data_IF_784004560486
#
_entry.id   IF_784004560486
#
_cell.length_a   1.000
_cell.length_b   1.000
_cell.length_c   1.000
_cell.angle_alpha   90.00
_cell.angle_beta   90.00
_cell.angle_gamma   90.00
#
_symmetry.space_group_name_H-M   'P 1'
#
loop_
_entity.id
_entity.type
_entity.pdbx_description
1 polymer ?
#
# COMPACT_ATOMS: atom_id res chain seq x y z
N UNK A 1 5.53 -15.25 1.19
CA UNK A 1 4.57 -14.95 1.61
C UNK A 1 3.79 -14.54 0.31
N UNK A 2 2.32 -14.91 0.65
CA UNK A 2 0.99 -14.57 -0.35
C UNK A 2 0.13 -13.80 0.67
N UNK A 3 -0.13 -12.66 -0.43
CA UNK A 3 -1.05 -11.41 0.89
C UNK A 3 -2.10 -12.21 0.52
N UNK A 4 -2.47 -13.18 -0.24
CA UNK A 4 -3.74 -13.99 -0.44
C UNK A 4 -3.55 -15.24 -1.42
N UNK A 5 -4.11 -16.00 -1.00
CA UNK A 5 -3.89 -17.46 -1.71
C UNK A 5 -5.16 -18.33 -1.08
N UNK A 6 -5.65 -19.32 -2.10
CA UNK A 6 -6.64 -20.49 -1.78
C UNK A 6 -5.66 -21.55 -2.22
N UNK A 7 -5.57 -22.72 -1.49
CA UNK A 7 -5.38 -24.04 -1.45
C UNK A 7 -6.84 -24.67 -1.59
N UNK A 8 -7.02 -26.29 -2.65
CA UNK A 8 -8.04 -26.74 -2.44
C UNK A 8 -8.70 -27.22 -1.51
N UNK A 9 -9.86 -27.04 -0.92
CA UNK A 9 -10.04 -27.09 0.82
C UNK A 9 -10.03 -25.94 1.81
N UNK A 10 -8.56 -25.21 1.67
CA UNK A 10 -8.51 -24.26 2.59
C UNK A 10 -8.45 -22.40 1.93
N UNK A 11 -8.99 -21.90 2.47
CA UNK A 11 -8.95 -19.73 1.92
C UNK A 11 -7.77 -19.86 3.18
N UNK A 12 -6.81 -19.09 2.59
CA UNK A 12 -5.53 -18.88 3.50
C UNK A 12 -6.09 -16.82 3.85
N UNK A 13 -5.81 -16.54 5.26
CA UNK A 13 -6.09 -15.59 5.59
C UNK A 13 -5.60 -14.11 5.15
N UNK A 14 -6.40 -13.24 4.39
CA UNK A 14 -6.35 -11.65 4.17
C UNK A 14 -5.70 -11.22 5.26
N UNK A 15 -4.64 -10.88 5.05
CA UNK A 15 -4.29 -9.99 6.36
C UNK A 15 -4.33 -8.00 6.58
N UNK A 16 -4.50 -8.18 4.47
CA UNK A 16 -4.76 -7.00 4.96
C UNK A 16 -5.65 -6.85 3.98
N UNK A 17 -7.12 -5.69 4.29
CA UNK A 17 -7.99 -5.19 3.18
C UNK A 17 -7.33 -5.02 2.02
N UNK A 18 -7.88 -5.28 1.30
CA UNK A 18 -7.83 -5.27 -0.50
C UNK A 18 -7.31 -3.28 -0.62
N UNK A 19 -8.75 -2.66 0.16
CA UNK A 19 -8.72 -1.23 0.25
C UNK A 19 -7.46 -0.58 0.25
N UNK A 20 -6.66 -1.29 1.38
CA UNK A 20 -5.42 -0.82 2.00
C UNK A 20 -4.08 -1.30 0.82
N UNK A 21 -4.10 -2.50 0.56
CA UNK A 21 -3.32 -3.12 -0.11
C UNK A 21 -3.12 -1.83 -1.93
N UNK A 22 -4.66 -1.58 -2.29
CA UNK A 22 -4.63 -1.11 -3.46
C UNK A 22 -3.79 0.80 -3.48
N UNK A 23 -3.49 1.35 -2.12
CA UNK A 23 -2.71 2.38 -1.70
C UNK A 23 -1.59 2.70 -2.23
N UNK A 24 -1.12 3.93 -2.98
CA UNK A 24 -0.20 4.11 -3.04
C UNK A 24 0.86 3.81 -1.95
N UNK A 25 2.21 3.70 -2.09
CA UNK A 25 3.17 2.93 -0.87
C UNK A 25 3.40 4.06 -0.63
N UNK A 26 3.40 5.61 -0.41
CA UNK A 26 3.30 6.95 0.40
C UNK A 26 2.22 6.72 1.46
N UNK A 27 1.22 6.69 0.89
CA UNK A 27 -0.11 5.98 1.49
C UNK A 27 -0.04 4.40 2.37
N UNK A 28 0.81 3.74 2.73
CA UNK A 28 1.09 2.71 3.23
C UNK A 28 0.55 1.65 2.47
N UNK A 29 0.02 1.43 1.32
CA UNK A 29 -0.21 0.28 0.50
C UNK A 29 1.00 -0.40 -0.40
N UNK A 30 0.46 -1.05 -1.67
CA UNK A 30 1.45 -1.59 -2.17
C UNK A 30 1.29 -1.02 -3.74
N UNK A 31 0.44 -0.39 -4.20
CA UNK A 31 1.11 0.86 -5.40
C UNK A 31 -0.11 -0.33 -6.21
N UNK A 32 -1.25 -1.31 -5.72
CA UNK A 32 -1.40 -2.01 -6.86
C UNK A 32 -2.81 -1.03 -6.81
N UNK A 33 -3.47 -1.06 -8.51
CA UNK A 33 -4.84 -0.44 -9.41
C UNK A 33 -5.85 -0.75 -8.75
N UNK A 34 -6.84 -0.32 -8.21
CA UNK A 34 -8.19 -0.75 -8.04
C UNK A 34 -8.73 -0.58 -9.76
N UNK A 35 -9.05 -2.16 -10.51
CA UNK A 35 -9.27 -2.15 -11.66
C UNK A 35 -10.66 -1.14 -11.68
N UNK A 36 -11.46 -0.94 -11.15
CA UNK A 36 -12.53 -0.06 -11.24
C UNK A 36 -12.55 0.98 -11.59
N UNK A 37 -11.53 1.74 -10.27
CA UNK A 37 -10.82 3.12 -10.16
C UNK A 37 -10.01 3.52 -11.67
N UNK A 38 -8.95 2.67 -12.04
CA UNK A 38 -8.13 2.66 -12.51
C UNK A 38 -8.85 2.93 -14.20
N UNK A 39 -9.95 2.14 -14.44
CA UNK A 39 -10.89 1.81 -15.72
C UNK A 39 -11.64 3.89 -15.58
N UNK A 40 -12.32 3.76 -14.40
CA UNK A 40 -12.73 5.07 -14.73
C UNK A 40 -11.63 6.41 -15.00
N UNK A 41 -10.69 6.24 -14.44
CA UNK A 41 -9.58 7.61 -15.14
C UNK A 41 -9.33 7.36 -16.60
N UNK A 42 -9.27 6.15 -16.49
CA UNK A 42 -8.96 5.90 -18.17
C UNK A 42 -9.93 6.43 -19.03
N UNK A 43 -11.52 5.89 -18.74
CA UNK A 43 -12.25 6.66 -19.17
C UNK A 43 -12.40 8.10 -19.66
N UNK A 44 -11.74 8.34 -18.34
CA UNK A 44 -12.05 9.69 -18.28
C UNK A 44 -11.21 11.32 -19.13
N UNK A 45 -10.32 10.37 -19.72
CA UNK A 45 -9.23 10.66 -20.76
C UNK A 45 -10.13 10.68 -22.18
N UNK A 46 -11.04 9.97 -22.64
CA UNK A 46 -11.67 10.10 -23.50
C UNK A 46 -12.70 10.72 -23.69
N UNK A 47 -13.47 11.32 -22.32
CA UNK A 47 -14.12 12.32 -22.11
C UNK A 47 -13.27 13.96 -22.24
N UNK A 48 -12.37 13.93 -21.68
CA UNK A 48 -11.40 15.19 -22.09
C UNK A 48 -10.82 15.24 -23.71
N UNK A 49 -10.71 14.20 -24.09
CA UNK A 49 -10.26 14.29 -25.71
C UNK A 49 -11.57 14.64 -26.54
N UNK A 50 -12.64 14.36 -25.72
CA UNK A 50 -13.97 15.02 -26.49
C UNK A 50 -13.97 16.55 -26.65
N UNK A 51 -14.30 16.41 -25.13
CA UNK A 51 -13.97 18.20 -24.82
C UNK A 51 -13.11 19.26 -25.33
N UNK A 52 -11.55 18.50 -25.41
CA UNK A 52 -10.79 19.80 -25.90
C UNK A 52 -10.91 19.46 -27.71
N UNK A 53 -12.07 19.06 -28.59
CA UNK A 53 -11.72 18.75 -29.75
C UNK A 53 -10.70 17.98 -30.03
N UNK A 54 -9.91 17.35 -29.39
CA UNK A 54 -8.86 16.70 -29.99
C UNK A 54 -9.01 16.03 -31.44
N UNK A 55 -7.52 16.79 -32.50
CA UNK A 55 -7.41 16.05 -33.80
C UNK A 55 -7.30 14.84 -33.52
N UNK A 56 -8.36 13.51 -33.46
CA UNK A 56 -8.21 12.45 -33.83
C UNK A 56 -9.18 11.22 -34.34
N UNK A 57 -8.91 10.73 -34.71
CA UNK A 57 -10.16 10.08 -36.07
C UNK A 57 -11.36 10.09 -35.26
N UNK A 58 -11.44 9.00 -33.45
CA UNK A 58 -12.51 8.98 -33.39
C UNK A 58 -13.42 9.90 -32.50
N UNK A 59 -12.73 11.00 -32.28
CA UNK A 59 -13.30 12.16 -31.62
C UNK A 59 -13.89 12.95 -32.74
N UNK A 60 -13.36 13.12 -33.88
CA UNK A 60 -13.90 13.44 -35.06
C UNK A 60 -15.19 12.56 -35.13
N UNK A 61 -15.16 11.54 -35.34
CA UNK A 61 -16.61 10.43 -35.59
C UNK A 61 -17.57 10.79 -34.28
N UNK A 62 -17.15 10.55 -33.32
CA UNK A 62 -18.21 11.00 -32.15
C UNK A 62 -18.91 12.54 -32.15
N UNK A 63 -17.80 12.91 -32.62
CA UNK A 63 -18.49 14.97 -32.79
C UNK A 63 -19.91 14.89 -33.89
N UNK A 64 -19.69 14.30 -34.74
CA UNK A 64 -19.86 13.88 -36.50
C UNK A 64 -21.55 13.49 -36.14
N UNK A 65 -21.36 12.93 -35.29
CA UNK A 65 -22.25 11.15 -35.11
C UNK A 65 -23.55 11.82 -33.79
N UNK A 66 -22.77 11.88 -32.85
CA UNK A 66 -23.65 11.70 -31.60
C UNK A 66 -23.75 13.56 -31.03
N UNK A 67 -23.10 14.49 -31.95
CA UNK A 67 -23.11 15.43 -31.10
C UNK A 67 -23.54 16.72 -32.06
N UNK A 68 -23.73 17.42 -32.20
CA UNK A 68 -23.99 18.57 -33.03
C UNK A 68 -22.23 19.82 -33.11
N UNK A 69 -22.07 20.29 -34.03
CA UNK A 69 -21.19 20.80 -34.46
C UNK A 69 -20.06 21.29 -33.11
N UNK A 70 -21.24 22.57 -32.76
CA UNK A 70 -20.90 23.24 -31.52
C UNK A 70 -21.27 23.09 -30.02
N UNK A 71 -21.95 21.99 -30.05
CA UNK A 71 -22.47 21.34 -28.52
C UNK A 71 -21.19 21.07 -27.77
N UNK A 72 -21.04 21.57 -26.28
CA UNK A 72 -20.26 20.87 -25.26
C UNK A 72 -20.28 19.78 -24.79
N UNK A 73 -19.73 19.01 -24.82
CA UNK A 73 -20.01 17.85 -23.97
C UNK A 73 -20.13 18.06 -22.50
N UNK A 74 -19.89 18.77 -21.69
CA UNK A 74 -20.42 18.78 -20.26
C UNK A 74 -22.15 19.24 -20.45
N UNK A 75 -23.24 19.74 -21.57
CA UNK A 75 -23.88 20.28 -21.59
C UNK A 75 -24.99 19.06 -22.55
N UNK A 76 -24.19 17.97 -23.09
CA UNK A 76 -24.79 17.69 -23.79
C UNK A 76 -25.44 15.99 -22.99
N UNK A 77 -26.89 15.79 -23.50
CA UNK A 77 -27.80 14.90 -22.68
C UNK A 77 -27.87 13.97 -23.80
N UNK A 78 -27.21 12.54 -23.82
CA UNK A 78 -27.33 11.85 -24.81
C UNK A 78 -29.22 10.68 -24.99
N UNK A 79 -29.33 10.85 -26.53
CA UNK A 79 -30.60 10.03 -26.32
C UNK A 79 -31.04 8.22 -25.76
N UNK A 80 -31.63 8.44 -25.14
CA UNK A 80 -32.08 6.78 -25.03
C UNK A 80 -31.56 5.80 -25.64
N UNK A 81 -31.93 6.46 -27.01
CA UNK A 81 -31.41 5.15 -28.38
C UNK A 81 -30.01 4.94 -28.26
N UNK A 82 -29.15 5.68 -27.46
CA UNK A 82 -27.98 6.00 -28.37
C UNK A 82 -27.20 4.75 -27.79
N UNK A 83 -26.09 4.30 -27.90
CA UNK A 83 -24.86 3.69 -27.66
C UNK A 83 -24.76 3.06 -26.50
N UNK A 84 -24.99 2.03 -25.40
CA UNK A 84 -24.65 2.22 -23.78
C UNK A 84 -23.25 2.84 -23.73
N UNK A 85 -22.41 2.60 -24.47
CA UNK A 85 -20.77 3.10 -24.17
C UNK A 85 -20.84 4.92 -24.30
N UNK A 86 -21.50 5.20 -25.01
CA UNK A 86 -21.97 6.75 -25.47
C UNK A 86 -22.79 6.95 -24.18
N UNK A 87 -23.77 6.84 -23.74
CA UNK A 87 -24.45 6.68 -22.17
C UNK A 87 -23.53 6.94 -20.89
N UNK A 88 -23.24 5.40 -21.08
CA UNK A 88 -22.53 4.94 -19.77
C UNK A 88 -21.25 6.30 -19.53
N UNK A 89 -20.22 6.59 -20.82
CA UNK A 89 -19.34 7.59 -20.93
C UNK A 89 -20.20 9.44 -20.44
N UNK A 90 -21.04 9.46 -21.10
CA UNK A 90 -21.89 10.46 -20.11
C UNK A 90 -22.35 10.90 -18.77
N UNK A 91 -22.75 9.32 -18.55
CA UNK A 91 -22.79 9.25 -16.88
C UNK A 91 -21.43 9.44 -15.67
N UNK A 92 -20.16 9.58 -16.41
CA UNK A 92 -19.63 10.25 -15.43
C UNK A 92 -19.02 11.25 -15.85
N UNK A 93 -19.64 12.20 -16.57
CA UNK A 93 -19.52 13.80 -16.23
C UNK A 93 -19.65 14.55 -15.26
N UNK A 94 -21.02 14.20 -14.68
CA UNK A 94 -20.95 14.59 -13.09
C UNK A 94 -19.62 14.66 -11.93
N UNK A 95 -19.51 12.84 -11.98
CA UNK A 95 -18.64 12.45 -11.15
C UNK A 95 -16.97 13.23 -11.34
N UNK A 96 -16.92 13.81 -12.83
CA UNK A 96 -15.62 14.25 -13.25
C UNK A 96 -15.66 15.77 -13.28
N UNK A 97 -16.58 16.57 -13.45
CA UNK A 97 -17.10 18.00 -13.40
C UNK A 97 -15.70 18.92 -12.37
N UNK A 98 -16.18 18.24 -11.19
CA UNK A 98 -14.61 18.61 -10.34
C UNK A 98 -13.49 18.66 -10.75
N UNK A 99 -12.94 18.12 -11.77
CA UNK A 99 -11.95 18.09 -12.32
C UNK A 99 -11.54 18.91 -13.33
N UNK A 100 -12.39 19.93 -13.64
CA UNK A 100 -12.52 20.74 -14.68
C UNK A 100 -12.62 22.27 -14.52
N UNK A 101 -12.29 23.16 -14.48
CA UNK A 101 -12.94 24.89 -14.74
C UNK A 101 -12.43 25.42 -15.97
N UNK A 102 -13.92 26.08 -16.19
CA UNK A 102 -13.86 26.54 -17.45
C UNK A 102 -13.25 25.65 -18.89
N UNK A 103 -13.22 24.53 -18.93
CA UNK A 103 -12.75 23.26 -19.93
C UNK A 103 -11.36 22.98 -19.72
N UNK A 104 -10.45 23.96 -18.54
CA UNK A 104 -9.29 23.41 -18.02
C UNK A 104 -9.52 22.10 -16.85
N UNK A 105 -8.06 21.40 -17.62
CA UNK A 105 -8.21 20.21 -16.33
C UNK A 105 -7.58 20.72 -15.15
N UNK A 106 -7.75 20.67 -14.35
CA UNK A 106 -7.37 21.43 -12.72
C UNK A 106 -6.40 20.24 -12.01
N UNK A 107 -6.02 19.29 -12.39
CA UNK A 107 -5.04 18.03 -11.38
C UNK A 107 -3.76 18.35 -11.95
N UNK A 108 -3.52 18.81 -13.01
CA UNK A 108 -1.95 19.26 -13.74
C UNK A 108 -2.25 20.62 -13.91
N UNK A 109 -0.77 21.29 -13.33
CA UNK A 109 -0.34 22.49 -13.43
C UNK A 109 -0.62 23.02 -14.49
N UNK A 110 -0.17 21.85 -16.20
CA UNK A 110 -0.10 22.19 -17.44
C UNK A 110 -1.59 22.12 -18.29
N UNK A 111 -2.50 22.18 -17.56
CA UNK A 111 -4.07 21.38 -18.15
C UNK A 111 -4.69 20.26 -18.84
N UNK A 112 -3.09 19.06 -18.68
CA UNK A 112 -2.83 18.12 -19.62
C UNK A 112 -3.95 16.66 -19.29
N UNK A 113 -4.48 16.13 -19.34
CA UNK A 113 -5.15 15.07 -18.38
C UNK A 113 -3.85 13.69 -18.32
N UNK A 114 -4.47 13.28 -16.96
CA UNK A 114 -3.26 12.03 -16.67
C UNK A 114 -3.77 11.24 -15.63
N UNK A 115 -3.99 10.62 -16.20
CA UNK A 115 -4.79 9.04 -15.89
C UNK A 115 -4.19 8.34 -14.55
N UNK A 116 -2.87 9.01 -14.04
CA UNK A 116 -2.62 8.72 -12.58
C UNK A 116 -3.00 10.11 -11.59
N UNK A 117 -3.33 10.96 -12.12
CA UNK A 117 -3.64 12.66 -11.09
C UNK A 117 -5.40 12.27 -11.05
N UNK A 118 -5.74 11.66 -12.12
CA UNK A 118 -7.88 11.05 -11.75
C UNK A 118 -7.76 10.07 -11.19
N UNK A 119 -6.57 8.95 -11.10
CA UNK A 119 -6.54 7.99 -10.17
C UNK A 119 -6.84 8.55 -8.83
N UNK A 120 -5.42 9.04 -8.72
CA UNK A 120 -5.50 9.53 -7.19
C UNK A 120 -6.63 10.33 -6.65
N UNK A 121 -7.09 11.42 -7.72
CA UNK A 121 -8.39 12.60 -6.71
C UNK A 121 -9.79 10.98 -6.73
N UNK A 122 -9.84 10.29 -7.75
CA UNK A 122 -11.01 9.30 -7.32
C UNK A 122 -10.28 8.28 -5.75
N UNK A 123 -9.06 8.01 -5.58
CA UNK A 123 -8.47 7.67 -4.31
C UNK A 123 -9.05 8.15 -3.13
N UNK A 124 -9.40 9.85 -3.44
CA UNK A 124 -9.64 10.64 -2.21
C UNK A 124 -8.34 11.25 -1.37
N UNK A 125 -8.90 11.42 -0.35
CA UNK A 125 -7.81 12.32 0.97
C UNK A 125 -7.64 10.95 1.60
N UNK A 126 -6.21 10.45 1.32
CA UNK A 126 -5.24 9.58 2.31
C UNK A 126 -4.48 10.18 3.21
N UNK A 127 -4.32 9.30 4.47
CA UNK A 127 -2.97 9.65 5.48
C UNK A 127 -2.29 9.13 4.80
N UNK A 128 -0.95 9.99 5.16
CA UNK A 128 0.22 9.37 4.54
C UNK A 128 0.96 9.04 5.92
N UNK A 129 1.56 8.01 5.18
CA UNK A 129 2.18 6.77 5.92
C UNK A 129 3.84 7.98 5.94
N UNK A 130 4.10 8.64 6.87
CA UNK A 130 5.50 9.36 6.77
C UNK A 130 7.08 8.67 7.10
N UNK A 131 6.86 7.25 7.62
CA UNK A 131 7.79 5.82 7.10
C UNK A 131 7.82 5.71 6.15
N UNK A 132 7.19 5.44 5.16
CA UNK A 132 6.86 4.90 4.19
C UNK A 132 8.39 4.53 2.91
N UNK A 133 8.70 5.63 2.35
CA UNK A 133 10.20 5.67 2.24
C UNK A 133 11.40 4.81 2.86
N UNK A 134 11.08 5.10 3.96
CA UNK A 134 11.63 3.42 5.08
C UNK A 134 11.62 2.45 4.98
N UNK A 135 10.28 2.01 4.50
CA UNK A 135 10.26 0.66 4.15
C UNK A 135 10.33 0.51 2.64
N UNK A 136 10.16 1.41 2.20
CA UNK A 136 10.61 1.10 0.69
C UNK A 136 11.71 1.41 -0.40
N UNK A 137 12.54 1.41 0.95
CA UNK A 137 13.82 1.92 0.32
C UNK A 137 14.19 0.86 -0.78
N UNK A 138 15.62 0.76 -0.77
CA UNK A 138 16.44 0.33 -2.25
C UNK A 138 16.88 -0.76 -1.53
N UNK A 139 17.57 -0.17 -0.51
CA UNK A 139 18.98 -1.29 0.36
C UNK A 139 17.81 -2.43 1.10
N UNK A 140 16.77 -2.12 1.37
CA UNK A 140 15.95 -3.09 2.47
C UNK A 140 15.81 -4.48 1.31
N UNK A 141 15.88 -5.42 1.74
CA UNK A 141 15.65 -6.33 1.19
C UNK A 141 14.53 -6.49 0.50
N UNK A 142 13.66 -7.08 -0.86
CA UNK A 142 12.26 -7.27 -1.48
C UNK A 142 11.46 -8.02 -0.11
N UNK A 143 11.94 -9.20 0.15
CA UNK A 143 11.22 -10.12 1.18
C UNK A 143 11.02 -9.30 2.38
N UNK A 144 11.77 -8.61 2.92
CA UNK A 144 12.07 -7.34 3.89
C UNK A 144 11.11 -6.52 4.07
N UNK A 145 11.13 -5.56 2.74
CA UNK A 145 10.15 -4.92 2.39
C UNK A 145 8.51 -5.29 3.14
N UNK A 146 8.80 -6.68 2.59
CA UNK A 146 6.90 -7.03 2.50
C UNK A 146 6.82 -7.67 4.29
N UNK A 147 7.76 -8.01 4.42
CA UNK A 147 7.32 -8.40 6.01
C UNK A 147 7.15 -7.20 7.12
N UNK A 148 8.26 -6.32 6.84
CA UNK A 148 8.34 -4.95 7.69
C UNK A 148 6.86 -3.96 6.97
N UNK A 149 6.21 -4.14 6.25
CA UNK A 149 5.06 -3.63 5.84
C UNK A 149 3.78 -3.92 6.69
N UNK A 150 3.78 -5.58 6.63
CA UNK A 150 3.06 -5.71 7.51
C UNK A 150 3.49 -5.72 9.54
N UNK A 151 4.45 -5.96 9.55
CA UNK A 151 4.75 -5.84 11.10
C UNK A 151 4.47 -3.99 11.16
N UNK A 152 4.65 -2.91 10.55
CA UNK A 152 4.22 -2.11 10.74
C UNK A 152 2.56 -1.39 10.71
N UNK A 153 2.04 -2.19 10.31
CA UNK A 153 0.30 -2.35 10.52
C UNK A 153 -0.26 -3.37 11.72
N UNK A 154 0.30 -3.45 12.46
CA UNK A 154 0.71 -4.76 12.99
C UNK A 154 -0.33 -6.26 12.13
N UNK A 155 0.01 -6.54 11.21
CA UNK A 155 -0.79 -7.40 10.74
C UNK A 155 -0.01 -9.16 10.52
N UNK A 156 1.16 -8.95 11.30
CA UNK A 156 2.08 -10.57 11.41
C UNK A 156 0.64 -11.43 12.13
N UNK A 157 0.70 -12.86 12.00
CA UNK A 157 0.19 -13.46 12.40
C UNK A 157 0.78 -13.99 14.23
N UNK A 158 1.11 -13.18 15.38
CA UNK A 158 1.31 -13.17 16.36
C UNK A 158 0.29 -14.31 17.30
N UNK A 159 0.11 -14.65 17.97
CA UNK A 159 -0.26 -15.72 18.77
C UNK A 159 -1.49 -14.75 19.49
N UNK A 160 -1.12 -13.70 19.87
CA UNK A 160 -1.94 -12.18 20.49
C UNK A 160 -2.94 -12.05 19.22
N UNK A 161 -2.45 -12.29 17.98
CA UNK A 161 -3.27 -11.59 16.83
C UNK A 161 -4.31 -12.96 16.27
N UNK A 162 -3.64 -13.97 16.81
CA UNK A 162 -4.82 -15.17 16.33
C UNK A 162 -5.68 -15.55 17.23
N UNK A 163 -5.52 -15.29 18.69
CA UNK A 163 -6.66 -15.01 19.43
C UNK A 163 -7.58 -13.84 19.27
N UNK A 164 -6.88 -12.44 19.03
CA UNK A 164 -8.25 -11.86 18.41
C UNK A 164 -8.80 -11.91 16.94
N UNK A 165 -8.64 -12.87 16.44
CA UNK A 165 -9.30 -13.94 15.01
C UNK A 165 -9.87 -14.85 15.40
N UNK A 166 -9.99 -14.89 17.05
CA UNK A 166 -10.94 -16.09 17.14
C UNK A 166 -10.02 -17.53 16.70
N UNK A 167 -9.03 -17.79 16.50
CA UNK A 167 -8.43 -18.97 16.25
C UNK A 167 -7.69 -19.66 17.21
N UNK A 168 -7.76 -20.62 17.51
CA UNK A 168 -7.26 -21.51 18.42
C UNK A 168 -6.27 -21.41 18.07
N UNK A 169 -5.10 -21.36 19.72
CA UNK A 169 -3.90 -21.48 19.75
C UNK A 169 -3.23 -22.13 21.33
N UNK A 170 -2.60 -23.63 21.22
CA UNK A 170 -2.50 -24.14 21.93
C UNK A 170 -2.14 -23.56 23.30
N UNK A 171 -0.79 -22.79 22.80
CA UNK A 171 -0.29 -21.63 24.15
C UNK A 171 0.10 -20.21 23.92
N UNK A 172 0.06 -19.78 24.43
CA UNK A 172 0.39 -17.68 24.28
C UNK A 172 1.65 -17.38 24.29
N UNK A 173 1.96 -18.41 25.17
CA UNK A 173 4.14 -18.09 25.39
C UNK A 173 4.91 -18.09 24.08
N UNK A 174 5.47 -16.91 24.16
CA UNK A 174 6.75 -16.63 23.21
C UNK A 174 7.58 -18.32 22.99
N UNK A 175 7.61 -18.58 21.90
CA UNK A 175 8.58 -19.52 21.51
C UNK A 175 9.92 -19.36 21.26
N UNK A 176 10.48 -18.14 21.20
CA UNK A 176 12.08 -17.44 21.01
C UNK A 176 12.49 -17.58 22.43
N UNK A 177 11.77 -17.70 23.82
CA UNK A 177 12.64 -17.47 24.90
C UNK A 177 12.14 -18.36 25.41
N UNK A 178 12.89 -18.32 26.80
CA UNK A 178 12.11 -19.01 28.14
C UNK A 178 11.45 -18.36 28.84
N UNK A 179 11.33 -17.38 28.91
CA UNK A 179 10.86 -16.52 30.02
C UNK A 179 9.21 -16.30 30.01
N UNK A 180 8.66 -17.11 29.81
CA UNK A 180 7.44 -17.55 29.60
C UNK A 180 6.00 -16.34 29.39
N UNK A 181 6.67 -15.08 28.70
CA UNK A 181 5.94 -14.38 28.44
C UNK A 181 5.22 -14.55 27.17
N UNK A 182 3.79 -13.89 27.41
CA UNK A 182 3.01 -13.85 25.96
C UNK A 182 3.30 -12.96 24.80
N UNK A 183 3.44 -14.21 23.55
CA UNK A 183 3.81 -13.78 22.03
C UNK A 183 2.96 -12.68 21.50
N UNK A 184 3.27 -11.77 21.86
CA UNK A 184 2.98 -9.95 21.18
C UNK A 184 3.86 -9.65 20.23
N UNK A 185 3.28 -8.79 19.39
CA UNK A 185 4.12 -7.74 18.93
C UNK A 185 5.06 -7.26 19.54
N UNK A 186 4.91 -6.60 20.82
CA UNK A 186 5.25 -5.64 21.11
C UNK A 186 6.66 -6.70 22.49
N UNK A 187 6.54 -8.03 22.68
CA UNK A 187 7.47 -8.91 23.51
C UNK A 187 7.93 -9.35 22.11
N UNK A 188 7.87 -9.97 20.79
CA UNK A 188 8.48 -10.70 19.80
C UNK A 188 9.25 -9.37 18.86
N UNK A 189 9.20 -8.28 19.32
CA UNK A 189 9.90 -7.33 18.09
C UNK A 189 10.33 -6.21 18.94
N UNK A 190 10.51 -6.38 20.49
CA UNK A 190 10.91 -5.26 21.24
C UNK A 190 11.62 -5.78 22.65
N UNK A 191 11.26 -6.39 23.56
CA UNK A 191 11.70 -6.95 24.57
C UNK A 191 12.04 -8.46 24.60
N UNK A 192 11.65 -9.49 23.59
CA UNK A 192 12.30 -10.56 23.67
C UNK A 192 13.44 -11.08 23.59
N UNK A 193 14.16 -11.89 24.55
CA UNK A 193 15.79 -12.00 24.78
C UNK A 193 16.48 -12.43 23.14
N UNK A 194 15.85 -13.31 23.02
CA UNK A 194 16.28 -13.54 21.02
C UNK A 194 16.52 -12.15 20.59
N UNK A 195 15.36 -11.08 19.81
CA UNK A 195 16.04 -9.97 19.31
C UNK A 195 17.05 -8.86 20.13
N UNK A 196 17.16 -8.95 21.10
CA UNK A 196 17.53 -8.60 21.84
C UNK A 196 18.82 -8.32 21.50
N UNK A 197 19.46 -9.89 21.71
CA UNK A 197 20.71 -10.33 21.89
C UNK A 197 21.46 -9.98 20.22
N UNK A 198 20.55 -10.48 19.01
CA UNK A 198 20.94 -9.98 17.68
C UNK A 198 20.71 -8.54 17.58
N UNK A 199 20.21 -8.01 18.55
CA UNK A 199 20.53 -6.25 18.68
C UNK A 199 21.51 -5.62 18.86
N UNK A 200 21.92 -6.31 20.22
CA UNK A 200 24.00 -6.13 21.28
C UNK A 200 24.67 -5.71 20.31
N UNK A 201 25.15 -7.42 19.52
CA UNK A 201 25.59 -7.59 18.27
C UNK A 201 25.87 -6.50 17.19
N UNK A 202 24.72 -6.19 16.65
CA UNK A 202 24.33 -5.36 15.36
C UNK A 202 24.92 -3.76 15.69
N UNK A 203 24.33 -3.57 17.45
CA UNK A 203 25.18 -2.18 17.78
C UNK A 203 26.05 -2.15 18.07
N UNK A 204 26.65 -3.31 18.54
CA UNK A 204 28.41 -3.36 19.02
C UNK A 204 29.01 -3.25 17.59
N UNK A 205 28.77 -3.71 16.47
CA UNK A 205 29.69 -3.67 15.28
C UNK A 205 29.37 -2.23 14.61
N UNK A 206 28.39 -1.64 14.52
CA UNK A 206 27.70 -0.49 13.85
C UNK A 206 28.58 0.59 14.74
N UNK A 207 28.61 0.32 16.17
CA UNK A 207 28.96 1.85 17.23
C UNK A 207 27.81 2.44 17.13
N UNK A 208 26.37 2.30 17.05
CA UNK A 208 25.24 2.58 17.07
C UNK A 208 23.67 1.93 17.77
N UNK A 209 23.57 2.66 18.71
CA UNK A 209 22.63 2.10 19.82
C UNK A 209 20.97 1.83 18.74
N UNK A 210 20.81 0.80 18.72
CA UNK A 210 19.48 0.72 18.23
C UNK A 210 18.35 0.40 18.86
N UNK A 211 17.18 1.30 18.85
CA UNK A 211 16.49 1.30 20.26
C UNK A 211 15.56 0.17 20.54
N UNK A 212 15.04 -0.61 21.80
CA UNK A 212 14.76 -1.35 22.33
C UNK A 212 13.11 -1.39 21.79
N UNK A 213 12.51 -0.80 20.57
CA UNK A 213 11.03 -0.63 20.48
C UNK A 213 10.55 -1.40 19.22
N UNK A 214 9.10 -1.34 18.99
CA UNK A 214 8.82 -2.21 18.18
C UNK A 214 9.11 -1.25 17.06
N UNK A 215 9.24 -2.12 15.59
CA UNK A 215 9.38 -1.52 14.42
C UNK A 215 8.81 -0.24 13.60
N UNK A 216 7.48 0.25 14.40
CA UNK A 216 7.11 1.52 13.68
C UNK A 216 7.71 2.46 14.44
N UNK A 217 8.20 2.47 16.09
CA UNK A 217 8.65 3.19 16.52
C UNK A 217 10.01 3.36 16.63
N UNK A 218 10.96 2.17 16.02
CA UNK A 218 11.88 2.26 15.65
C UNK A 218 12.32 3.28 14.41
N UNK A 219 11.55 2.97 12.89
CA UNK A 219 11.33 3.92 12.09
C UNK A 219 10.88 5.52 12.39
N UNK A 220 10.45 5.87 13.62
CA UNK A 220 10.05 7.11 13.84
C UNK A 220 11.27 7.31 14.53
N UNK A 221 11.95 6.72 15.31
CA UNK A 221 13.18 7.11 15.68
C UNK A 221 14.17 7.54 14.84
N UNK A 222 14.21 7.09 13.58
CA UNK A 222 15.59 7.00 12.67
C UNK A 222 14.95 8.23 12.31
N UNK A 223 13.69 8.77 11.71
CA UNK A 223 13.10 9.64 11.03
C UNK A 223 13.66 11.39 11.80
N UNK A 224 13.81 10.89 13.22
CA UNK A 224 13.87 11.99 14.20
C UNK A 224 15.27 12.39 14.09
N UNK A 225 16.31 11.36 13.59
CA UNK A 225 17.22 11.56 13.85
C UNK A 225 17.70 12.44 12.51
N UNK A 226 19.11 13.82 12.61
CA UNK A 226 19.77 14.69 12.25
C UNK A 226 20.90 13.64 11.37
N UNK A 227 20.39 12.30 10.58
CA UNK A 227 21.48 11.65 9.65
C UNK A 227 20.73 12.04 8.09
N UNK A 228 22.12 11.63 7.26
CA UNK A 228 21.80 11.51 5.80
C UNK A 228 20.85 10.91 5.41
N UNK A 229 20.00 11.08 4.53
CA UNK A 229 18.92 9.58 3.61
C UNK A 229 19.51 8.86 3.81
N UNK A 230 20.69 8.53 3.02
CA UNK A 230 21.57 6.96 2.82
C UNK A 230 21.76 6.21 4.39
N UNK A 231 22.48 7.18 5.70
CA UNK A 231 22.06 5.96 6.57
C UNK A 231 20.61 5.94 7.35
N UNK A 232 19.63 6.76 7.25
CA UNK A 232 18.47 6.85 7.17
C UNK A 232 17.68 5.29 6.87
N UNK A 233 18.12 4.87 5.21
CA UNK A 233 17.66 3.76 4.92
C UNK A 233 18.44 2.81 5.27
N UNK A 234 20.14 2.37 5.07
CA UNK A 234 20.55 1.40 6.09
C UNK A 234 20.37 0.83 7.05
N UNK A 235 19.25 1.88 8.40
CA UNK A 235 19.23 1.85 9.78
C UNK A 235 17.96 0.89 9.61
N UNK A 236 17.16 1.74 8.49
CA UNK A 236 15.65 0.66 8.11
C UNK A 236 15.61 -0.67 7.84
N UNK A 237 16.57 -0.53 7.28
CA UNK A 237 17.39 -2.31 6.26
C UNK A 237 17.43 -2.82 7.38
N UNK A 238 18.63 -2.50 8.54
CA UNK A 238 19.30 -3.34 9.67
C UNK A 238 17.81 -3.69 10.07
N UNK A 239 16.89 -2.53 10.87
CA UNK A 239 15.67 -2.75 11.54
C UNK A 239 14.86 -3.73 11.03
N UNK A 240 14.63 -3.86 9.36
CA UNK A 240 13.46 -4.75 8.85
C UNK A 240 14.58 -6.37 8.63
N UNK A 241 15.53 -6.50 8.75
CA UNK A 241 16.13 -7.01 8.48
C UNK A 241 15.76 -8.30 10.07
N UNK A 242 16.31 -7.35 11.09
CA UNK A 242 15.59 -7.82 12.46
C UNK A 242 14.71 -8.35 12.65
N UNK A 243 12.96 -7.45 12.23
CA UNK A 243 12.33 -8.11 12.32
C UNK A 243 12.30 -9.32 11.28
N UNK A 244 12.45 -9.44 10.30
CA UNK A 244 12.19 -10.36 9.07
C UNK A 244 13.05 -11.71 9.82
N UNK A 245 14.14 -11.86 9.96
CA UNK A 245 14.59 -12.82 11.33
C UNK A 245 13.87 -13.48 12.10
N UNK A 246 13.87 -12.42 12.96
CA UNK A 246 13.38 -12.94 14.24
C UNK A 246 11.49 -13.53 13.61
N UNK A 247 11.11 -12.95 12.96
CA UNK A 247 9.86 -13.69 12.47
C UNK A 247 9.72 -14.74 11.50
N UNK A 248 11.14 -14.91 10.86
CA UNK A 248 11.47 -16.29 9.74
C UNK A 248 12.36 -17.35 10.98
N UNK A 249 12.74 -17.23 12.20
CA UNK A 249 13.25 -17.80 13.71
C UNK A 249 12.03 -18.40 13.53
N UNK A 250 11.18 -18.06 14.43
CA UNK A 250 9.86 -17.68 14.87
C UNK A 250 8.91 -18.71 13.88
N UNK A 251 8.49 -18.71 13.12
CA UNK A 251 7.90 -19.73 12.08
C UNK A 251 8.63 -21.09 11.93
N UNK A 252 10.03 -20.62 11.84
CA UNK A 252 10.23 -21.89 12.00
C UNK A 252 10.48 -22.96 13.32
N UNK A 253 10.58 -22.39 14.39
CA UNK A 253 10.11 -22.97 15.58
C UNK A 253 8.74 -23.42 15.71
N UNK A 254 7.61 -22.44 15.16
CA UNK A 254 6.06 -22.82 15.42
C UNK A 254 5.68 -24.17 14.39
N UNK A 255 6.47 -24.16 12.94
CA UNK A 255 5.79 -24.67 11.89
C UNK A 255 6.63 -25.78 11.55
N UNK A 256 7.85 -25.91 11.44
CA UNK A 256 8.85 -26.83 11.03
C UNK A 256 9.62 -27.51 12.38
N UNK A 257 9.49 -27.11 13.50
CA UNK A 257 9.83 -27.39 14.42
C UNK A 257 11.89 -27.92 14.60
N UNK A 258 12.23 -27.23 13.70
CA UNK A 258 13.46 -26.60 13.80
C UNK A 258 13.73 -25.90 14.79
N UNK A 259 15.25 -26.49 15.79
CA UNK A 259 15.93 -25.61 16.44
C UNK A 259 16.95 -24.49 15.70
N UNK A 260 16.33 -23.40 16.04
CA UNK A 260 16.76 -22.32 15.61
C UNK A 260 18.26 -21.67 16.35
N UNK A 261 19.35 -22.10 16.28
CA UNK A 261 20.64 -21.60 17.46
C UNK A 261 21.22 -20.44 16.12
#
# INVERSE_FOLDING_TARGET
MFLWGSSEGHRKISLVAWDNVCKPKKYGGLNVKRCKLWNLASVGKLLWQIANKKDVLWVKWVNEIYMKADEDIWSHEPSQDSSWYWRRLNALKDMMSTWYDRGVYRLTSNGQYSVSSSYNALLGNMNVMREADLIWNCIMLPRQRMISWLTYQNKLLTKERLQRMHIQVENTVCCLCDDGVDETDQHLFAECKWINEARTVLATWMGIDIPQKVFKQSLQWIKRRHWRQFKKEVMAAICGALVYYTWQARNWKVYRQTIVN
#
